data_IF_383018987324
#
_entry.id   IF_383018987324
#
_cell.length_a   1.000
_cell.length_b   1.000
_cell.length_c   1.000
_cell.angle_alpha   90.00
_cell.angle_beta   90.00
_cell.angle_gamma   90.00
#
_symmetry.space_group_name_H-M   'P 1'
#
loop_
_entity.id
_entity.type
_entity.pdbx_description
1 polymer ?
#
# COMPACT_ATOMS: atom_id res chain seq x y z
N UNK A 1 1.25 -13.92 18.03
CA UNK A 1 0.94 -12.83 17.44
C UNK A 1 0.85 -12.38 16.40
N UNK A 2 2.17 -13.16 15.23
CA UNK A 2 1.43 -13.08 13.74
C UNK A 2 0.98 -13.96 13.03
N UNK A 3 0.06 -15.16 14.16
CA UNK A 3 -0.50 -16.01 13.75
C UNK A 3 -2.22 -15.18 13.79
N UNK A 4 -2.10 -14.42 15.13
CA UNK A 4 -3.57 -13.49 15.86
C UNK A 4 -3.73 -12.47 14.60
N UNK A 5 -2.50 -11.79 14.07
CA UNK A 5 -3.00 -10.85 13.23
C UNK A 5 -3.37 -11.54 11.42
N UNK A 6 -3.66 -12.34 11.50
CA UNK A 6 -3.82 -13.06 10.66
C UNK A 6 -5.60 -13.88 10.43
N UNK A 7 -6.44 -13.74 11.68
CA UNK A 7 -7.33 -13.92 11.88
C UNK A 7 -8.38 -13.03 11.65
N UNK A 8 -9.60 -13.18 10.51
CA UNK A 8 -10.83 -12.54 9.97
C UNK A 8 -11.47 -12.10 10.69
N UNK A 9 -11.27 -11.96 12.04
CA UNK A 9 -11.95 -10.97 13.17
C UNK A 9 -10.99 -10.28 13.54
N UNK A 10 -9.78 -10.43 13.58
CA UNK A 10 -8.71 -8.96 13.35
C UNK A 10 -8.73 -7.62 13.13
N UNK A 11 -9.30 -6.58 13.78
CA UNK A 11 -9.27 -5.63 13.24
C UNK A 11 -8.33 -4.37 13.36
N UNK A 12 -8.47 -3.39 12.63
CA UNK A 12 -7.17 -2.00 12.09
C UNK A 12 -7.51 -1.72 13.57
N UNK A 13 -8.91 -1.93 14.55
CA UNK A 13 -8.86 -0.91 15.71
C UNK A 13 -7.98 -1.53 16.65
N UNK A 14 -7.86 -2.91 16.92
CA UNK A 14 -7.12 -3.69 17.66
C UNK A 14 -5.73 -3.60 17.59
N UNK A 15 -5.30 -3.49 16.43
CA UNK A 15 -4.06 -3.43 15.98
C UNK A 15 -3.34 -2.03 16.38
N UNK A 16 -4.16 -0.79 16.26
CA UNK A 16 -3.79 0.42 16.62
C UNK A 16 -3.74 -0.07 18.35
N UNK A 17 -4.44 -0.18 18.98
CA UNK A 17 -4.72 -0.44 20.56
C UNK A 17 -3.06 -1.18 21.10
N UNK A 18 -3.05 -2.42 20.28
CA UNK A 18 -2.05 -2.86 20.73
C UNK A 18 -0.76 -2.34 20.04
N UNK A 19 -0.55 -1.20 19.81
CA UNK A 19 0.81 -0.50 18.97
C UNK A 19 1.21 -1.01 17.73
N UNK A 20 0.49 -2.05 17.52
CA UNK A 20 0.88 -3.02 15.84
C UNK A 20 0.85 -2.19 14.64
N UNK A 21 -0.24 -1.14 14.84
CA UNK A 21 -0.93 -0.73 13.91
C UNK A 21 -0.05 0.87 13.80
N UNK A 22 0.67 1.68 13.05
CA UNK A 22 1.29 3.14 13.67
C UNK A 22 1.04 4.39 13.39
N UNK A 23 0.12 3.72 11.80
CA UNK A 23 -0.38 4.91 10.76
C UNK A 23 -1.12 6.47 11.90
N UNK A 24 -1.32 7.43 11.50
CA UNK A 24 -1.89 8.71 12.17
C UNK A 24 -2.63 9.06 10.81
N UNK A 25 -2.23 9.86 10.07
CA UNK A 25 -2.30 10.65 8.93
C UNK A 25 -3.76 10.66 8.47
N UNK A 26 -4.90 10.48 8.84
CA UNK A 26 -5.96 10.11 8.08
C UNK A 26 -5.96 10.47 6.96
N UNK A 27 -6.50 9.80 5.82
CA UNK A 27 -7.24 11.15 4.90
C UNK A 27 -8.58 10.69 4.79
N UNK A 28 -8.98 9.46 4.85
CA UNK A 28 -10.32 8.93 4.62
C UNK A 28 -10.52 7.65 4.96
N UNK A 29 -11.76 7.22 5.52
CA UNK A 29 -12.21 6.15 5.98
C UNK A 29 -13.59 5.61 5.34
N UNK A 30 -14.03 4.16 5.47
CA UNK A 30 -14.93 4.07 5.19
C UNK A 30 -15.37 2.70 5.91
N UNK A 31 -16.40 1.78 5.69
CA UNK A 31 -16.66 0.64 6.55
C UNK A 31 -15.44 -0.47 6.55
N UNK A 32 -14.77 -0.67 5.26
CA UNK A 32 -13.85 -1.84 5.11
C UNK A 32 -12.78 -1.36 4.70
N UNK A 33 -12.30 0.14 4.52
CA UNK A 33 -11.12 1.10 4.34
C UNK A 33 -10.47 2.33 4.83
N UNK A 34 -9.64 2.28 5.98
CA UNK A 34 -8.79 3.28 5.99
C UNK A 34 -7.37 3.49 5.11
N UNK A 35 -7.92 5.10 4.54
CA UNK A 35 -6.88 5.42 3.82
C UNK A 35 -5.38 6.67 4.54
N UNK A 36 -4.44 6.12 4.85
CA UNK A 36 -3.29 7.01 5.48
C UNK A 36 -2.25 7.57 4.63
N UNK A 37 -1.80 8.82 4.86
CA UNK A 37 -0.68 9.09 4.31
C UNK A 37 0.36 8.37 4.38
N UNK A 38 1.42 7.62 3.76
CA UNK A 38 2.68 7.42 4.66
C UNK A 38 3.36 8.22 5.22
N UNK A 39 4.04 8.25 5.77
CA UNK A 39 5.02 8.81 6.91
C UNK A 39 6.27 9.42 6.21
N UNK A 40 6.45 7.98 6.09
CA UNK A 40 7.84 8.29 4.79
C UNK A 40 7.85 8.10 3.06
N UNK A 41 6.53 9.19 2.64
CA UNK A 41 6.56 9.03 1.39
C UNK A 41 7.59 8.93 0.20
N UNK A 42 7.40 7.61 -0.69
CA UNK A 42 8.81 7.40 -1.99
C UNK A 42 8.32 8.68 -2.87
N UNK A 43 7.29 9.11 -2.78
CA UNK A 43 6.92 10.00 -4.10
C UNK A 43 5.57 10.61 -2.95
N UNK A 44 5.49 12.11 -3.58
CA UNK A 44 4.43 12.93 -2.93
C UNK A 44 3.14 12.54 -3.52
N UNK A 45 2.02 12.18 -2.41
CA UNK A 45 0.90 11.82 -2.98
C UNK A 45 0.99 10.17 -2.53
N UNK A 46 1.90 9.30 -1.78
CA UNK A 46 1.85 7.95 -1.27
C UNK A 46 1.01 7.72 -0.30
N UNK A 47 -0.07 6.83 -0.57
CA UNK A 47 -1.12 6.60 0.48
C UNK A 47 -0.72 5.00 0.81
N UNK A 48 -1.55 4.82 1.74
CA UNK A 48 -2.07 3.57 2.28
C UNK A 48 -2.87 2.99 2.40
N UNK A 49 -3.19 1.87 2.15
CA UNK A 49 -5.11 1.64 2.10
C UNK A 49 -5.16 0.27 2.80
N UNK A 50 -5.67 0.79 4.28
CA UNK A 50 -5.20 -0.13 5.33
C UNK A 50 -6.46 -0.89 5.18
N UNK A 51 -6.81 -2.28 5.41
CA UNK A 51 -8.28 -2.88 5.82
C UNK A 51 -8.57 -2.93 7.17
N UNK A 52 -9.86 -2.42 7.56
CA UNK A 52 -10.68 -2.37 8.62
C UNK A 52 -10.76 -3.30 9.43
N UNK A 53 -10.71 -4.67 8.95
CA UNK A 53 -10.12 -6.51 8.89
C UNK A 53 -9.70 -7.17 8.37
N UNK A 54 -8.64 -7.60 9.04
CA UNK A 54 -7.72 -9.03 8.43
C UNK A 54 -8.10 -9.48 7.82
N UNK A 55 -8.99 -9.50 7.09
CA UNK A 55 -9.98 -10.71 6.37
C UNK A 55 -8.95 -10.53 4.57
N UNK A 56 -8.92 -11.62 4.30
CA UNK A 56 -8.65 -11.74 2.52
C UNK A 56 -9.43 -10.72 1.69
N UNK A 57 -10.86 -10.61 1.66
CA UNK A 57 -11.93 -10.28 0.88
C UNK A 57 -11.50 -8.69 1.37
N UNK A 58 -11.41 -7.96 2.53
CA UNK A 58 -11.29 -6.64 2.90
C UNK A 58 -9.70 -6.42 2.65
N UNK A 59 -8.36 -7.12 2.28
CA UNK A 59 -7.66 -6.37 1.87
C UNK A 59 -7.87 -6.67 0.08
N UNK A 60 -8.23 -7.11 -0.14
CA UNK A 60 -8.90 -6.92 -1.93
C UNK A 60 -9.54 -6.21 -2.01
N UNK A 61 -10.45 -5.68 -1.31
CA UNK A 61 -11.32 -4.29 -1.25
C UNK A 61 -10.32 -2.99 -1.48
N UNK A 62 -9.05 -3.45 -0.26
CA UNK A 62 -8.29 -2.13 -0.05
C UNK A 62 -7.29 -1.77 -1.71
N UNK A 63 -6.92 -3.13 -2.53
CA UNK A 63 -6.58 -3.39 -4.01
C UNK A 63 -7.24 -2.42 -5.00
N UNK A 64 -8.17 -2.42 -4.84
CA UNK A 64 -9.73 -2.40 -5.57
C UNK A 64 -9.82 -1.30 -5.63
N UNK A 65 -10.13 -0.12 -4.19
CA UNK A 65 -10.22 1.40 -3.90
C UNK A 65 -8.69 2.22 -4.41
N UNK A 66 -7.07 1.19 -3.99
CA UNK A 66 -5.95 2.24 -4.41
C UNK A 66 -5.87 1.50 -6.09
N UNK A 67 -6.46 1.15 -6.58
CA UNK A 67 -6.93 1.35 -7.92
C UNK A 67 -7.83 2.36 -8.92
N UNK A 68 -8.74 2.00 -8.21
CA UNK A 68 -9.76 3.20 -8.53
C UNK A 68 -9.08 4.57 -8.57
N UNK A 69 -8.62 5.02 -7.30
CA UNK A 69 -8.32 6.07 -6.91
C UNK A 69 -6.99 6.85 -7.86
N UNK A 70 -6.19 5.61 -8.13
CA UNK A 70 -4.89 5.82 -8.66
C UNK A 70 -5.44 6.49 -10.38
N UNK A 71 -6.37 5.39 -10.97
CA UNK A 71 -6.81 5.61 -12.23
C UNK A 71 -7.68 6.75 -12.29
N UNK A 72 -8.35 7.44 -11.06
CA UNK A 72 -8.51 8.67 -11.16
C UNK A 72 -7.56 9.41 -11.18
N UNK A 73 -6.58 9.76 -10.59
CA UNK A 73 -5.61 10.71 -10.25
C UNK A 73 -4.63 10.85 -11.76
N UNK A 74 -4.44 9.35 -12.21
CA UNK A 74 -4.16 9.90 -13.62
C UNK A 74 -5.15 10.47 -14.95
N UNK A 75 -6.18 10.22 -14.71
CA UNK A 75 -7.25 10.73 -15.82
C UNK A 75 -7.22 11.84 -15.21
N UNK A 76 -7.21 12.67 -14.25
CA UNK A 76 -7.38 14.09 -13.91
C UNK A 76 -5.74 14.66 -14.35
N UNK A 77 -4.94 13.96 -14.33
CA UNK A 77 -3.83 14.49 -15.09
C UNK A 77 -2.84 14.93 -13.67
N UNK A 78 -2.96 14.64 -13.26
CA UNK A 78 -2.52 14.91 -11.16
C UNK A 78 -1.06 14.03 -11.55
N UNK A 79 -1.22 12.93 -11.51
CA UNK A 79 -0.04 11.85 -11.58
C UNK A 79 0.06 10.73 -13.25
N UNK A 80 1.41 10.69 -13.43
CA UNK A 80 1.64 10.12 -14.86
C UNK A 80 1.20 8.84 -14.65
N UNK A 81 1.68 7.87 -13.74
CA UNK A 81 1.60 6.75 -13.37
C UNK A 81 1.36 6.15 -11.95
N UNK A 82 1.07 4.97 -11.29
CA UNK A 82 1.29 4.77 -10.04
C UNK A 82 1.88 2.98 -10.19
N UNK A 83 2.06 2.68 -8.69
CA UNK A 83 2.41 1.12 -8.32
C UNK A 83 1.74 1.70 -6.95
N UNK A 84 0.95 -0.34 -7.05
CA UNK A 84 0.14 -0.51 -6.04
C UNK A 84 1.12 -2.12 -5.67
N UNK A 85 1.49 -2.04 -4.02
CA UNK A 85 1.73 -3.23 -3.81
C UNK A 85 1.40 -3.36 -2.47
N UNK A 86 1.55 -5.09 -2.04
CA UNK A 86 1.61 -5.28 -0.40
C UNK A 86 3.28 -5.95 -0.20
N UNK A 87 3.44 -5.94 1.04
CA UNK A 87 4.58 -6.69 1.41
C UNK A 87 4.07 -7.36 2.55
N UNK A 88 4.19 -8.86 2.46
CA UNK A 88 4.01 -9.87 3.11
C UNK A 88 4.90 -10.45 3.46
N UNK A 89 5.27 -10.85 4.74
CA UNK A 89 6.00 -11.59 5.01
C UNK A 89 7.49 -10.48 5.35
N UNK A 90 8.14 -11.00 6.26
CA UNK A 90 9.44 -10.05 6.85
C UNK A 90 10.49 -10.62 5.53
N UNK A 91 10.65 -11.78 4.90
CA UNK A 91 11.35 -11.84 3.46
C UNK A 91 10.99 -10.75 2.60
N UNK A 92 9.48 -10.35 1.96
CA UNK A 92 9.18 -9.36 1.50
C UNK A 92 9.19 -8.15 1.76
N UNK A 93 9.58 -7.97 3.39
CA UNK A 93 10.36 -6.32 3.16
C UNK A 93 9.04 -5.57 4.46
N UNK A 94 8.04 -6.69 5.07
CA UNK A 94 7.00 -6.22 5.76
C UNK A 94 7.67 -5.77 7.19
N UNK A 95 7.23 -4.60 7.60
CA UNK A 95 7.91 -3.73 9.02
C UNK A 95 6.87 -3.82 9.91
N UNK A 96 5.57 -3.10 8.99
CA UNK A 96 4.39 -3.28 10.02
C UNK A 96 4.16 -4.34 9.78
N UNK A 97 3.34 -5.31 10.90
CA UNK A 97 2.73 -6.80 10.30
C UNK A 97 1.06 -6.60 9.85
N UNK A 98 0.50 -5.57 10.27
CA UNK A 98 -0.87 -5.41 9.99
C UNK A 98 -0.71 -5.01 8.21
N UNK A 99 -1.79 -5.60 7.58
CA UNK A 99 -1.79 -5.76 6.04
C UNK A 99 -2.10 -4.02 5.90
N UNK A 100 -1.25 -3.71 4.91
CA UNK A 100 -1.40 -2.51 4.33
C UNK A 100 -1.33 -2.36 2.56
N UNK A 101 -1.83 -1.58 1.94
CA UNK A 101 -1.29 -1.78 0.58
C UNK A 101 -1.09 -0.32 0.07
N UNK A 102 0.47 -0.18 0.07
CA UNK A 102 1.06 0.88 -0.82
C UNK A 102 0.20 1.49 -2.21
N UNK A 103 -0.13 2.74 -2.26
CA UNK A 103 -0.23 3.56 -3.86
C UNK A 103 0.79 4.40 -3.69
N UNK A 104 2.00 4.21 -4.56
CA UNK A 104 2.68 5.56 -4.98
C UNK A 104 2.56 6.28 -5.93
N UNK A 105 2.38 7.40 -6.41
CA UNK A 105 1.96 7.62 -7.18
C UNK A 105 3.21 8.18 -8.26
N UNK A 106 3.11 7.80 -9.77
CA UNK A 106 4.33 7.80 -10.34
C UNK A 106 4.26 8.92 -11.37
N UNK A 107 5.56 9.79 -11.79
CA UNK A 107 5.79 10.82 -12.50
C UNK A 107 6.65 11.12 -13.59
N UNK A 108 6.59 11.10 -14.59
CA UNK A 108 7.94 10.98 -16.08
C UNK A 108 9.07 11.91 -14.91
N UNK A 109 10.55 11.11 -15.56
CA UNK A 109 11.78 11.66 -14.79
C UNK A 109 11.50 11.12 -13.09
N UNK A 110 10.45 10.88 -12.29
CA UNK A 110 11.25 10.18 -11.17
C UNK A 110 12.20 9.05 -11.02
N UNK A 111 12.39 8.52 -11.97
CA UNK A 111 13.44 7.69 -11.81
C UNK A 111 13.72 7.35 -13.20
N UNK A 112 15.29 7.34 -13.54
CA UNK A 112 16.49 7.34 -14.69
C UNK A 112 15.70 6.10 -15.74
N UNK A 113 15.09 4.94 -15.33
CA UNK A 113 14.54 4.01 -16.37
C UNK A 113 13.52 3.38 -15.69
N UNK A 114 12.38 3.29 -15.59
CA UNK A 114 10.99 2.42 -14.65
C UNK A 114 10.72 1.64 -15.21
N UNK A 115 11.30 1.19 -16.31
CA UNK A 115 10.90 -0.53 -16.89
C UNK A 115 11.08 -1.55 -15.71
N UNK A 116 10.27 -2.34 -15.86
CA UNK A 116 9.85 -3.33 -14.78
C UNK A 116 9.23 -2.81 -13.82
N UNK A 117 9.16 -1.42 -13.42
CA UNK A 117 8.01 -1.50 -12.46
C UNK A 117 8.17 -2.34 -10.92
N UNK A 118 7.32 -2.57 -10.98
CA UNK A 118 7.31 -3.54 -10.01
C UNK A 118 8.24 -4.53 -9.39
N UNK A 119 9.17 -5.22 -10.25
CA UNK A 119 10.06 -5.94 -10.98
C UNK A 119 11.60 -5.16 -9.59
N UNK A 120 11.72 -3.94 -9.98
CA UNK A 120 12.52 -3.23 -8.65
C UNK A 120 12.60 -3.79 -7.41
N UNK A 121 11.84 -4.68 -6.71
CA UNK A 121 11.60 -5.15 -5.66
C UNK A 121 12.98 -6.17 -5.12
N UNK A 122 13.60 -6.77 -6.33
CA UNK A 122 14.75 -7.00 -6.28
C UNK A 122 16.12 -5.86 -7.43
N UNK A 123 16.26 -4.91 -7.11
CA UNK A 123 17.16 -4.18 -8.20
C UNK A 123 17.43 -4.66 -9.34
N UNK A 124 18.54 -5.86 -9.23
CA UNK A 124 19.45 -6.17 -10.41
C UNK A 124 18.40 -6.88 -11.64
N UNK A 125 17.06 -7.60 -10.88
CA UNK A 125 16.48 -8.01 -11.46
C UNK A 125 15.04 -7.45 -12.30
N UNK A 126 15.07 -5.69 -12.13
CA UNK A 126 14.18 -4.73 -12.18
C UNK A 126 13.54 -4.65 -13.58
N UNK A 127 14.66 -4.08 -14.14
CA UNK A 127 14.82 -3.85 -15.64
C UNK A 127 15.09 -5.46 -16.46
N UNK A 128 14.30 -5.93 -16.92
CA UNK A 128 13.90 -6.82 -18.10
C UNK A 128 14.82 -6.90 -18.79
N UNK A 129 14.87 -5.90 -19.60
CA UNK A 129 15.46 -5.49 -21.16
C UNK A 129 16.72 -5.56 -21.01
N UNK A 130 17.56 -5.10 -20.11
CA UNK A 130 18.77 -4.93 -19.68
C UNK A 130 19.40 -6.46 -19.81
#
# INVERSE_FOLDING_TARGET
MVAEMRKEDYTLADAEKEGIAPWTDLVREDFHVKVFKDKYPVSEGHLLFVPQYAADGVIVDCFNDALTHGKDMVEKGEWDGFNIGINWGEAAGQTVMYPHIHLIPRRKGDMEDPRGGVRHVIPEKGNYKK
#
